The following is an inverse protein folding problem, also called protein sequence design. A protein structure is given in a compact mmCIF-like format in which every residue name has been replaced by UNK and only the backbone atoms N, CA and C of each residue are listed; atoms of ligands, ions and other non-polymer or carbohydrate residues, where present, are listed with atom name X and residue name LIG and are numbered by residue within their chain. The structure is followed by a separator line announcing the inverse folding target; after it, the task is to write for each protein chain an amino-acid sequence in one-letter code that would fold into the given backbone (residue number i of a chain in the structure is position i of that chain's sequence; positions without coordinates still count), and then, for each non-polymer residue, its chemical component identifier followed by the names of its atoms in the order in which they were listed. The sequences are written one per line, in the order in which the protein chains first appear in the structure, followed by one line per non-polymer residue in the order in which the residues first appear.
data_IF_659083089648
#
_entry.id   IF_659083089648
#
_cell.length_a   1.000
_cell.length_b   1.000
_cell.length_c   1.000
_cell.angle_alpha   90.00
_cell.angle_beta   90.00
_cell.angle_gamma   90.00
#
_symmetry.space_group_name_H-M   'P 1'
#
loop_
_entity.id
_entity.type
_entity.pdbx_description
1 polymer ?
#
# COMPACT_ATOMS: atom_id res chain seq x y z
N UNK A 1 -3.88 6.28 65.46
CA UNK A 1 -5.44 5.56 64.70
C UNK A 1 -5.67 6.31 63.18
N UNK A 2 -4.99 7.47 63.41
CA UNK A 2 -5.09 8.19 61.62
C UNK A 2 -4.08 7.45 60.78
N UNK A 3 -2.66 6.84 61.57
CA UNK A 3 -1.68 6.68 60.89
C UNK A 3 -1.48 5.33 59.46
N UNK A 4 -2.38 4.47 60.38
CA UNK A 4 -2.89 2.95 59.92
C UNK A 4 -4.08 3.12 59.02
N UNK A 5 -4.27 4.01 58.66
CA UNK A 5 -5.71 3.83 57.39
C UNK A 5 -5.03 4.77 56.01
N UNK A 6 -3.83 5.52 56.55
CA UNK A 6 -2.71 5.85 55.53
C UNK A 6 -2.18 5.22 54.69
N UNK A 7 -1.57 4.24 54.93
CA UNK A 7 -0.49 3.26 54.89
C UNK A 7 -1.63 2.06 54.22
N UNK A 8 -2.63 1.82 54.33
CA UNK A 8 -3.45 1.07 53.52
C UNK A 8 -3.91 1.71 52.13
N UNK A 9 -3.78 3.14 52.22
CA UNK A 9 -4.51 3.60 51.38
C UNK A 9 -3.25 4.47 49.90
N UNK A 10 -1.94 4.52 50.35
CA UNK A 10 -1.25 4.55 49.68
C UNK A 10 -1.02 3.07 48.57
N UNK A 11 -1.08 1.85 48.47
CA UNK A 11 -0.94 1.11 47.64
C UNK A 11 -1.87 1.35 46.19
N UNK A 12 -3.26 1.45 46.89
CA UNK A 12 -4.41 1.49 46.30
C UNK A 12 -4.35 3.07 45.58
N UNK A 13 -3.59 3.71 45.42
CA UNK A 13 -3.49 4.96 44.94
C UNK A 13 -2.23 4.83 44.22
N UNK A 14 -2.03 3.90 44.20
CA UNK A 14 -0.22 4.00 43.38
C UNK A 14 -0.62 2.47 42.06
N UNK A 15 -1.32 2.03 42.43
CA UNK A 15 -1.78 0.55 41.22
C UNK A 15 -2.72 0.65 40.50
N UNK A 16 -3.67 1.76 41.02
CA UNK A 16 -4.89 2.30 40.18
C UNK A 16 -4.33 3.45 38.98
N UNK A 17 -3.51 4.04 39.33
CA UNK A 17 -2.60 4.88 38.38
C UNK A 17 -1.79 4.01 36.85
N UNK A 18 -0.55 2.96 37.63
CA UNK A 18 0.05 2.55 36.46
C UNK A 18 -0.80 1.47 35.62
N UNK A 19 -2.04 1.20 36.09
CA UNK A 19 -3.47 -0.02 35.11
C UNK A 19 -4.04 0.92 34.45
N UNK A 20 -4.25 1.77 34.77
CA UNK A 20 -5.54 3.02 34.07
C UNK A 20 -4.94 3.36 32.68
N UNK A 21 -3.26 3.93 33.65
CA UNK A 21 -2.41 4.10 32.06
C UNK A 21 -2.22 3.05 31.06
N UNK A 22 -1.23 2.14 31.31
CA UNK A 22 -0.91 1.29 30.69
C UNK A 22 -2.27 0.63 29.57
N UNK A 23 -3.26 0.40 30.20
CA UNK A 23 -4.41 0.03 29.40
C UNK A 23 -4.61 0.77 28.48
N UNK A 24 -4.92 2.13 28.84
CA UNK A 24 -5.01 3.21 27.80
C UNK A 24 -4.28 3.69 26.80
N UNK A 25 -2.59 3.53 27.23
CA UNK A 25 -2.09 3.61 26.17
C UNK A 25 -1.89 2.22 25.32
N UNK A 26 -2.03 1.31 25.99
CA UNK A 26 -1.83 0.13 24.97
C UNK A 26 -3.29 0.56 23.96
N UNK A 27 -4.09 0.51 24.14
CA UNK A 27 -5.46 1.12 23.38
C UNK A 27 -4.99 2.11 22.28
N UNK A 28 -4.56 3.00 22.87
CA UNK A 28 -4.01 4.01 22.07
C UNK A 28 -3.46 3.66 20.78
N UNK A 29 -2.51 2.85 21.03
CA UNK A 29 -0.96 2.16 20.32
C UNK A 29 -1.97 1.27 19.21
N UNK A 30 -2.77 0.28 19.98
CA UNK A 30 -3.49 -0.23 19.02
C UNK A 30 -4.40 0.58 17.87
N UNK A 31 -4.90 1.59 18.64
CA UNK A 31 -5.72 2.38 17.37
C UNK A 31 -4.90 2.78 16.41
N UNK A 32 -3.69 3.70 17.02
CA UNK A 32 -2.79 4.03 15.75
C UNK A 32 -2.49 3.33 14.80
N UNK A 33 -1.68 1.94 15.41
CA UNK A 33 -1.33 0.95 14.67
C UNK A 33 -2.52 0.44 13.80
N UNK A 34 -3.80 0.26 14.00
CA UNK A 34 -4.78 0.00 13.18
C UNK A 34 -5.43 0.81 11.92
N UNK A 35 -5.08 2.07 12.57
CA UNK A 35 -5.48 3.28 11.62
C UNK A 35 -3.79 3.53 10.55
N UNK A 36 -2.82 2.96 11.26
CA UNK A 36 -1.91 2.70 9.81
C UNK A 36 -1.93 1.98 9.09
N UNK A 37 -2.22 0.81 9.65
CA UNK A 37 -2.43 -0.59 9.09
C UNK A 37 -3.19 -0.47 7.85
N UNK A 38 -4.60 0.40 7.80
CA UNK A 38 -5.64 0.71 7.07
C UNK A 38 -5.58 1.42 6.32
N UNK A 39 -4.29 2.72 6.70
CA UNK A 39 -3.82 3.54 5.51
C UNK A 39 -3.09 3.09 4.66
N UNK A 40 -2.26 2.14 5.10
CA UNK A 40 -1.29 1.89 4.14
C UNK A 40 -1.96 0.69 3.37
N UNK A 41 -2.85 0.13 3.63
CA UNK A 41 -3.67 -1.33 2.57
C UNK A 41 -4.09 -0.47 1.53
N UNK A 42 -5.06 0.64 1.74
CA UNK A 42 -5.86 1.73 0.75
C UNK A 42 -4.42 2.23 0.21
N UNK A 43 -4.15 2.88 0.72
CA UNK A 43 -2.77 3.51 -0.28
C UNK A 43 -2.03 2.57 -1.38
N UNK A 44 -1.53 1.24 -0.67
CA UNK A 44 -1.63 0.23 -1.43
C UNK A 44 -2.12 0.46 -2.86
N UNK A 45 -3.33 -0.23 -2.76
CA UNK A 45 -4.13 -0.34 -3.04
C UNK A 45 -4.15 0.48 -4.44
N UNK A 46 -4.70 1.75 -4.01
CA UNK A 46 -5.08 3.03 -4.89
C UNK A 46 -3.54 2.89 -5.84
N UNK A 47 -2.44 2.95 -5.28
CA UNK A 47 -1.24 3.20 -5.81
C UNK A 47 -1.34 1.96 -6.92
N UNK A 48 -1.60 0.59 -6.72
CA UNK A 48 -1.29 -0.16 -8.06
C UNK A 48 -2.38 0.20 -8.59
N UNK A 49 -3.59 0.41 -8.32
CA UNK A 49 -4.70 0.63 -9.43
C UNK A 49 -4.45 1.62 -10.06
N UNK A 50 -3.57 2.56 -9.72
CA UNK A 50 -3.76 3.83 -10.73
C UNK A 50 -2.43 3.78 -11.88
N UNK A 51 -0.88 2.90 -11.07
CA UNK A 51 -0.27 2.50 -11.77
C UNK A 51 -0.54 1.44 -12.61
N UNK A 52 -0.98 0.34 -12.82
CA UNK A 52 -1.85 -0.38 -13.86
C UNK A 52 -2.73 0.27 -14.59
N UNK A 53 -3.69 1.20 -14.12
CA UNK A 53 -4.04 2.39 -15.35
C UNK A 53 -3.67 2.91 -15.99
N UNK A 54 -2.73 3.68 -15.72
CA UNK A 54 -1.53 4.36 -16.58
C UNK A 54 -0.90 3.79 -17.43
N UNK A 55 -0.55 1.92 -16.78
CA UNK A 55 0.43 1.15 -17.75
C UNK A 55 -0.39 0.73 -18.96
N UNK A 56 -1.71 0.56 -18.79
CA UNK A 56 -3.06 0.49 -19.63
C UNK A 56 -3.09 1.24 -20.79
N UNK A 57 -3.00 2.46 -20.30
CA UNK A 57 -3.14 3.72 -20.90
C UNK A 57 -1.82 3.89 -22.22
N UNK A 58 -0.67 3.36 -21.35
CA UNK A 58 0.37 3.78 -22.29
C UNK A 58 0.78 2.58 -23.41
N UNK A 59 0.59 1.32 -22.89
CA UNK A 59 1.51 -0.10 -23.62
C UNK A 59 -0.10 -0.61 -25.15
N UNK A 60 -1.10 0.06 -25.20
CA UNK A 60 -1.97 -0.18 -26.25
C UNK A 60 -1.62 0.74 -27.04
N UNK A 61 -1.41 2.24 -26.86
CA UNK A 61 -1.02 2.98 -28.50
C UNK A 61 0.67 2.79 -28.69
N UNK A 62 1.53 2.23 -27.59
CA UNK A 62 2.58 1.41 -28.02
C UNK A 62 3.12 0.59 -28.97
N UNK A 63 1.92 -0.59 -28.64
CA UNK A 63 2.03 -1.37 -29.19
C UNK A 63 1.72 -1.14 -30.84
N UNK A 64 -0.11 -0.06 -31.04
CA UNK A 64 0.01 -0.13 -32.15
C UNK A 64 0.90 1.04 -33.24
N UNK A 65 1.96 1.70 -31.91
CA UNK A 65 2.62 2.53 -33.31
C UNK A 65 3.61 1.64 -33.36
N UNK A 66 4.09 0.42 -32.62
CA UNK A 66 5.18 -0.40 -32.71
C UNK A 66 4.50 -0.70 -34.11
N UNK A 67 3.32 -1.34 -33.91
CA UNK A 67 3.13 -2.20 -35.16
C UNK A 67 2.97 -1.38 -36.88
N UNK A 68 2.45 -0.57 -36.53
CA UNK A 68 2.38 0.41 -37.77
C UNK A 68 3.87 0.80 -37.77
N UNK A 69 5.05 1.33 -36.86
CA UNK A 69 6.54 1.12 -37.88
C UNK A 69 6.62 0.45 -38.61
N UNK A 70 6.75 -0.98 -38.11
CA UNK A 70 6.88 -2.48 -38.26
C UNK A 70 6.55 -2.89 -39.91
N UNK A 71 5.52 -2.27 -39.72
CA UNK A 71 4.42 -2.80 -41.52
C UNK A 71 4.88 -1.48 -42.10
N UNK A 72 4.66 -0.79 -42.40
CA UNK A 72 5.38 0.57 -42.76
C UNK A 72 6.88 0.79 -43.32
N UNK A 73 7.41 0.17 -42.60
CA UNK A 73 8.80 -0.21 -42.96
C UNK A 73 9.69 1.11 -42.89
N UNK A 74 9.40 2.25 -42.34
CA UNK A 74 10.02 3.37 -42.04
C UNK A 74 10.90 3.32 -41.36
N UNK A 75 10.91 2.17 -39.87
CA UNK A 75 11.79 2.22 -38.86
C UNK A 75 11.27 0.60 -38.64
N UNK A 76 12.16 -0.32 -38.95
CA UNK A 76 12.04 -1.72 -38.87
C UNK A 76 12.31 -1.96 -37.12
N UNK A 77 13.64 -1.55 -36.62
CA UNK A 77 14.65 -1.43 -35.52
C UNK A 77 13.54 -0.90 -34.48
N UNK A 78 12.99 0.24 -34.40
CA UNK A 78 12.51 1.26 -33.38
C UNK A 78 11.09 0.18 -33.61
N UNK A 79 10.41 -0.03 -34.30
CA UNK A 79 8.94 -0.45 -34.56
C UNK A 79 8.70 -2.03 -33.63
N UNK A 80 9.84 -2.94 -33.76
CA UNK A 80 10.35 -3.92 -32.67
C UNK A 80 10.45 -3.81 -31.57
N UNK A 81 11.78 -2.86 -31.15
CA UNK A 81 11.90 -2.28 -29.69
C UNK A 81 10.68 -1.75 -29.09
N UNK A 82 9.72 -1.30 -29.99
CA UNK A 82 8.00 -0.50 -29.41
C UNK A 82 7.24 -1.57 -28.96
N UNK A 83 7.75 -2.97 -29.67
CA UNK A 83 6.34 -3.95 -29.73
C UNK A 83 7.20 -4.64 -28.68
N UNK A 84 7.85 -5.42 -28.23
CA UNK A 84 8.80 -5.98 -27.36
C UNK A 84 8.50 -5.34 -26.17
N UNK A 85 8.59 -3.93 -26.26
CA UNK A 85 8.71 -2.77 -25.08
C UNK A 85 6.90 -2.97 -24.43
N UNK A 86 5.85 -3.17 -25.61
CA UNK A 86 4.50 -3.02 -25.46
C UNK A 86 4.03 -4.44 -24.66
N UNK A 87 5.06 -5.75 -25.33
CA UNK A 87 4.55 -7.19 -25.00
C UNK A 87 5.01 -7.51 -23.94
N UNK A 88 6.36 -6.70 -22.82
CA UNK A 88 6.68 -6.68 -21.35
C UNK A 88 5.78 -6.41 -20.43
N UNK A 89 5.40 -5.40 -21.28
CA UNK A 89 4.55 -4.10 -19.89
C UNK A 89 2.70 -5.04 -20.40
N UNK A 90 2.36 -5.30 -21.09
CA UNK A 90 1.40 -6.41 -21.34
C UNK A 90 1.26 -7.43 -20.30
N UNK A 91 2.32 -8.23 -20.60
CA UNK A 91 2.83 -9.27 -19.33
C UNK A 91 2.98 -8.59 -18.04
N UNK A 92 3.22 -7.99 -17.77
CA UNK A 92 3.75 -7.57 -16.70
C UNK A 92 2.30 -7.05 -15.88
N UNK A 93 1.43 -6.23 -16.93
CA UNK A 93 -0.13 -5.39 -16.47
C UNK A 93 -1.11 -6.77 -16.13
N UNK A 94 -1.03 -8.11 -17.23
CA UNK A 94 -1.83 -8.98 -17.71
C UNK A 94 -1.53 -10.16 -16.24
N UNK A 95 -0.78 -9.90 -15.69
CA UNK A 95 0.17 -11.04 -14.72
C UNK A 95 -0.13 -10.11 -13.20
N UNK A 96 -0.42 -9.18 -13.07
CA UNK A 96 -0.08 -8.56 -11.94
C UNK A 96 -1.85 -7.96 -11.52
N UNK A 97 -2.41 -7.62 -12.39
CA UNK A 97 -4.12 -7.18 -12.91
C UNK A 97 -4.78 -7.92 -11.85
N UNK A 98 -4.69 -9.41 -12.53
CA UNK A 98 -5.48 -10.66 -11.59
C UNK A 98 -4.68 -11.67 -10.39
N UNK A 99 -3.48 -10.95 -9.80
CA UNK A 99 -2.84 -11.19 -8.64
C UNK A 99 -2.88 -9.90 -7.71
N UNK A 100 -3.76 -9.25 -7.59
CA UNK A 100 -4.60 -7.97 -7.47
C UNK A 100 -5.98 -7.60 -7.09
N UNK A 101 -7.17 -8.41 -7.93
CA UNK A 101 -8.48 -9.08 -7.79
C UNK A 101 -8.69 -10.04 -7.23
#
# INVERSE_FOLDING_TARGET
MLENILSHLTPLLEDSGQNLGSDWFTRLLENIINSIEKTVSIFSNMILQASLRILSMIYVPMAVVGVILYVTKINRYLGRDLIYGALIIAFFAEFILPALL
#
